data_IF_343241157315
#
_entry.id   IF_343241157315
#
_cell.length_a   1.000
_cell.length_b   1.000
_cell.length_c   1.000
_cell.angle_alpha   90.00
_cell.angle_beta   90.00
_cell.angle_gamma   90.00
#
_symmetry.space_group_name_H-M   'P 1'
#
loop_
_entity.id
_entity.type
_entity.pdbx_description
1 polymer ?
#
# COMPACT_ATOMS: atom_id res chain seq x y z
N UNK A 1 -9.29 -20.17 -2.71
CA UNK A 1 -7.92 -19.04 -2.90
C UNK A 1 -8.02 -18.00 -2.41
N UNK A 2 -6.42 -17.90 -1.75
CA UNK A 2 -6.47 -17.08 -0.73
C UNK A 2 -5.61 -15.56 -1.72
N UNK A 3 -5.34 -14.55 -1.08
CA UNK A 3 -4.97 -13.38 -1.07
C UNK A 3 -3.26 -13.81 -1.56
N UNK A 4 -2.58 -15.09 -1.11
CA UNK A 4 -1.52 -14.67 -0.88
C UNK A 4 -1.20 -15.83 -2.44
N UNK A 5 -2.34 -16.39 -3.22
CA UNK A 5 -1.89 -17.03 -4.21
C UNK A 5 -1.54 -16.17 -5.43
N UNK A 6 -2.23 -14.38 -4.60
CA UNK A 6 -2.21 -13.45 -6.16
C UNK A 6 -0.71 -12.88 -5.98
N UNK A 7 -0.63 -12.55 -4.56
CA UNK A 7 0.95 -12.23 -4.72
C UNK A 7 1.97 -13.27 -5.45
N UNK A 8 1.83 -14.39 -4.96
CA UNK A 8 3.15 -15.29 -5.25
C UNK A 8 3.07 -15.44 -6.52
N UNK A 9 1.80 -15.91 -7.42
CA UNK A 9 1.35 -16.49 -8.82
C UNK A 9 1.33 -15.38 -10.04
N UNK A 10 1.02 -14.34 -9.42
CA UNK A 10 0.44 -13.19 -10.33
C UNK A 10 1.03 -11.92 -10.28
N UNK A 11 1.65 -11.31 -9.02
CA UNK A 11 2.17 -10.21 -8.79
C UNK A 11 3.94 -10.50 -8.88
N UNK A 12 4.24 -11.49 -8.65
CA UNK A 12 5.57 -11.82 -8.25
C UNK A 12 5.82 -12.98 -9.59
N UNK A 13 4.60 -13.07 -10.43
CA UNK A 13 5.13 -13.57 -12.02
C UNK A 13 6.49 -13.08 -12.56
N UNK A 14 7.37 -14.22 -13.03
CA UNK A 14 8.37 -14.02 -14.09
C UNK A 14 8.16 -13.34 -15.24
N UNK A 15 8.81 -12.15 -15.98
CA UNK A 15 8.11 -11.96 -17.41
C UNK A 15 9.46 -11.44 -17.94
N UNK A 16 9.71 -12.17 -18.82
CA UNK A 16 11.14 -12.02 -19.74
C UNK A 16 12.36 -11.95 -18.90
N UNK A 17 12.31 -12.78 -17.65
CA UNK A 17 13.89 -13.02 -17.15
C UNK A 17 13.78 -11.64 -15.92
N UNK A 18 12.45 -11.17 -15.81
CA UNK A 18 12.35 -9.85 -14.85
C UNK A 18 11.04 -10.40 -13.84
N UNK A 19 11.44 -10.50 -12.49
CA UNK A 19 10.25 -10.25 -11.62
C UNK A 19 10.30 -8.72 -10.76
N UNK A 20 9.15 -8.51 -10.05
CA UNK A 20 9.05 -7.24 -8.73
C UNK A 20 9.91 -7.63 -7.76
N UNK A 21 10.71 -6.29 -7.37
CA UNK A 21 11.36 -7.02 -6.00
C UNK A 21 10.67 -7.22 -4.96
N UNK A 22 9.08 -6.73 -4.63
CA UNK A 22 8.74 -6.59 -3.66
C UNK A 22 7.07 -6.21 -4.16
N UNK A 23 6.17 -7.23 -3.61
CA UNK A 23 4.87 -6.94 -3.74
C UNK A 23 3.93 -6.76 -3.02
N UNK A 24 2.48 -6.18 -2.54
CA UNK A 24 1.57 -6.58 -1.99
C UNK A 24 0.44 -6.34 -1.97
N UNK A 25 -0.75 -6.91 -1.47
CA UNK A 25 -2.31 -6.30 -1.49
C UNK A 25 -2.65 -5.98 -0.09
N UNK A 26 -2.91 -4.08 -0.27
CA UNK A 26 -3.43 -3.58 1.43
C UNK A 26 -4.74 -3.25 0.52
N UNK A 27 -5.51 -3.33 2.02
CA UNK A 27 -6.63 -2.79 1.62
C UNK A 27 -6.56 -1.56 1.39
N UNK A 28 -7.78 -0.65 1.64
CA UNK A 28 -7.59 0.78 1.53
C UNK A 28 -7.81 1.73 2.83
N UNK A 29 -7.75 0.54 3.94
CA UNK A 29 -7.76 1.06 5.53
C UNK A 29 -6.11 0.58 5.66
N UNK A 30 -5.74 0.05 4.82
CA UNK A 30 -3.79 0.34 5.36
C UNK A 30 -3.25 -1.58 5.50
N UNK A 31 -4.49 -2.37 6.01
CA UNK A 31 -4.56 -3.56 6.49
C UNK A 31 -3.60 -4.32 5.17
N UNK A 32 -2.76 -5.51 5.63
CA UNK A 32 -2.01 -5.69 4.84
C UNK A 32 -2.86 -7.47 4.13
N UNK A 33 -3.64 -7.57 3.01
CA UNK A 33 -3.76 -8.83 2.90
C UNK A 33 -2.90 -9.85 2.75
N UNK A 34 -2.36 -9.58 1.40
CA UNK A 34 -1.54 -10.02 0.96
C UNK A 34 0.72 -9.72 1.06
N UNK A 35 1.49 -9.98 0.63
CA UNK A 35 2.61 -9.66 0.53
C UNK A 35 3.73 -10.36 0.46
N UNK A 36 4.43 -10.36 -0.82
CA UNK A 36 5.81 -11.11 -1.22
C UNK A 36 6.60 -11.01 0.13
N UNK A 37 7.34 -12.28 0.45
CA UNK A 37 8.80 -12.38 1.66
C UNK A 37 9.52 -11.26 1.14
N UNK A 38 10.19 -10.40 0.55
CA UNK A 38 10.60 -9.60 0.31
C UNK A 38 10.21 -8.18 0.57
N UNK A 39 8.30 -8.19 0.65
CA UNK A 39 8.08 -6.95 0.80
C UNK A 39 8.54 -6.32 2.09
N UNK A 40 8.74 -4.98 2.39
CA UNK A 40 9.44 -4.45 3.94
C UNK A 40 8.60 -5.08 5.29
N UNK A 41 9.23 -5.64 5.54
CA UNK A 41 9.16 -6.50 6.84
C UNK A 41 9.72 -5.75 8.31
N UNK A 42 9.41 -4.33 8.01
CA UNK A 42 9.89 -3.12 9.15
C UNK A 42 9.15 -2.18 10.19
N UNK A 43 9.47 -1.61 11.14
CA UNK A 43 8.70 -0.96 11.37
C UNK A 43 7.49 0.06 10.96
N UNK A 44 7.89 0.34 9.72
CA UNK A 44 7.55 1.66 8.87
C UNK A 44 6.60 0.90 8.09
N UNK A 45 5.69 1.48 7.31
CA UNK A 45 4.51 1.00 6.76
C UNK A 45 4.27 2.21 5.56
N UNK A 46 3.53 1.40 4.98
CA UNK A 46 2.34 2.70 4.18
C UNK A 46 0.77 2.86 4.02
N UNK A 47 0.57 3.72 3.53
CA UNK A 47 -1.13 4.43 3.92
C UNK A 47 -1.46 4.70 2.48
N UNK A 48 -2.33 4.33 1.94
CA UNK A 48 -2.70 4.28 0.53
C UNK A 48 -4.36 5.19 0.72
N UNK A 49 -4.61 6.37 0.51
CA UNK A 49 -5.83 7.03 0.81
C UNK A 49 -6.07 6.91 -1.19
N UNK A 50 -7.30 6.58 -1.82
CA UNK A 50 -8.01 6.82 -2.65
C UNK A 50 -8.87 8.11 -3.21
N UNK A 51 -8.58 8.70 -3.42
CA UNK A 51 -9.53 10.19 -4.26
C UNK A 51 -10.78 9.50 -5.43
N UNK A 52 -11.49 10.37 -6.05
CA UNK A 52 -11.77 10.15 -7.01
C UNK A 52 -11.27 10.05 -8.25
N UNK A 53 -9.75 10.87 -8.27
CA UNK A 53 -9.01 11.06 -9.59
C UNK A 53 -7.60 10.65 -9.30
N UNK A 54 -7.49 10.57 -8.22
CA UNK A 54 -5.86 10.24 -7.95
C UNK A 54 -5.76 9.17 -6.45
N UNK A 55 -4.44 8.46 -6.38
CA UNK A 55 -4.23 7.47 -5.12
C UNK A 55 -2.74 8.74 -4.12
N UNK A 56 -3.54 8.70 -2.65
CA UNK A 56 -2.49 9.36 -2.03
C UNK A 56 -1.52 8.40 -1.10
N UNK A 57 -0.72 8.28 -1.46
CA UNK A 57 0.38 7.30 -0.96
C UNK A 57 1.42 8.09 0.24
N UNK A 58 1.38 7.97 1.22
CA UNK A 58 2.38 8.16 2.07
C UNK A 58 3.08 6.95 2.95
N UNK A 59 4.09 7.01 2.73
CA UNK A 59 5.62 5.50 3.29
C UNK A 59 6.03 6.08 4.42
N UNK A 60 6.26 5.43 5.54
CA UNK A 60 6.75 6.07 6.82
C UNK A 60 7.79 5.28 7.37
N UNK A 61 8.87 5.62 8.29
CA UNK A 61 9.45 4.36 8.57
C UNK A 61 9.64 5.14 10.60
N UNK A 62 10.28 4.43 11.09
CA UNK A 62 10.56 5.27 12.72
C UNK A 62 11.25 6.43 12.61
N UNK A 63 10.57 7.18 13.95
CA UNK A 63 9.84 7.35 14.52
C UNK A 63 8.46 7.53 14.25
N UNK A 64 7.90 7.32 13.24
CA UNK A 64 6.70 7.61 12.73
C UNK A 64 6.10 6.37 12.84
N UNK A 65 4.68 6.52 14.06
CA UNK A 65 3.46 5.33 13.96
C UNK A 65 2.57 5.34 12.98
N UNK A 66 2.12 4.11 12.65
CA UNK A 66 0.68 4.05 11.50
C UNK A 66 0.12 5.22 11.47
N UNK A 67 -0.43 5.64 12.93
CA UNK A 67 -1.86 6.25 13.37
C UNK A 67 -1.12 7.77 12.56
N UNK A 68 0.38 8.47 12.79
CA UNK A 68 0.09 9.55 12.48
C UNK A 68 0.28 9.55 10.71
N UNK A 69 0.92 8.68 10.07
CA UNK A 69 1.04 8.53 8.95
C UNK A 69 -0.93 8.78 8.14
N UNK A 70 -1.13 7.78 8.80
CA UNK A 70 -3.17 7.56 8.36
C UNK A 70 -3.42 9.13 8.71
N UNK A 71 -3.53 9.97 9.86
CA UNK A 71 -4.21 11.04 9.79
C UNK A 71 -3.61 12.42 8.76
N UNK A 72 -2.01 12.00 8.25
CA UNK A 72 -1.57 12.98 7.51
C UNK A 72 -2.30 12.64 5.89
N UNK A 73 -2.26 11.45 5.58
CA UNK A 73 -2.57 10.57 3.85
C UNK A 73 -3.86 11.43 4.06
N UNK A 74 -4.75 10.79 4.82
CA UNK A 74 -6.18 10.56 4.98
C UNK A 74 -7.08 12.07 4.41
N UNK A 75 -6.31 13.06 5.62
CA UNK A 75 -6.73 14.32 5.57
C UNK A 75 -6.62 15.15 4.07
N UNK A 76 -5.59 15.19 3.36
CA UNK A 76 -5.37 15.39 2.34
C UNK A 76 -6.46 14.50 1.37
N UNK A 77 -6.58 13.03 1.32
CA UNK A 77 -7.38 12.65 0.36
C UNK A 77 -8.91 13.02 0.49
N UNK A 78 -9.14 13.10 1.90
CA UNK A 78 -10.84 13.62 2.25
C UNK A 78 -11.17 14.98 1.61
N UNK A 79 -9.67 15.94 2.15
CA UNK A 79 -10.13 17.33 1.55
C UNK A 79 -10.19 17.19 -0.17
N UNK A 80 -9.40 16.15 -1.16
CA UNK A 80 -9.01 16.16 -2.35
C UNK A 80 -10.89 15.49 -3.04
N UNK A 81 -11.00 14.82 -2.02
CA UNK A 81 -12.75 14.22 -2.30
C UNK A 81 -13.73 15.30 -2.06
N UNK A 82 -13.32 16.38 -1.14
CA UNK A 82 -14.81 17.36 -1.14
C UNK A 82 -14.22 18.08 -2.25
N UNK A 83 -13.47 18.59 -2.96
CA UNK A 83 -12.94 19.22 -3.81
C UNK A 83 -13.71 18.47 -5.21
N UNK A 84 -13.78 16.96 -5.44
CA UNK A 84 -14.50 16.72 -6.21
C UNK A 84 -13.18 15.94 -7.14
N UNK A 85 -12.03 16.31 -6.66
CA UNK A 85 -10.53 15.25 -7.05
C UNK A 85 -10.58 13.75 -6.26
#
# INVERSE_FOLDING_TARGET
MSWQSYVDEQLMYEIEGNTLTSAAILGQDGSVWAQSASFPQGPGGVTIKKTNQALIIGIYDEPMTPGQCNMIVERLGDYLIEQGL
#
